data_IF_300033919980
#
_entry.id   IF_300033919980
#
_cell.length_a   1.000
_cell.length_b   1.000
_cell.length_c   1.000
_cell.angle_alpha   90.00
_cell.angle_beta   90.00
_cell.angle_gamma   90.00
#
_symmetry.space_group_name_H-M   'P 1'
#
loop_
_entity.id
_entity.type
_entity.pdbx_description
1 polymer ?
#
# COMPACT_ATOMS: atom_id res chain seq x y z
N UNK A 1 -14.23 -7.73 -5.37
CA UNK A 1 -14.03 -6.64 -6.18
C UNK A 1 -15.15 -5.99 -6.07
N UNK A 2 -14.21 -4.27 -5.54
CA UNK A 2 -15.68 -3.12 -5.93
C UNK A 2 -15.50 -2.54 -6.86
N UNK A 3 -16.05 -2.32 -7.92
CA UNK A 3 -16.02 -1.37 -8.65
C UNK A 3 -16.43 0.01 -8.37
N UNK A 4 -15.33 1.25 -8.71
CA UNK A 4 -15.27 2.54 -8.57
C UNK A 4 -15.47 3.22 -9.89
N UNK A 5 -16.14 4.09 -9.74
CA UNK A 5 -16.39 5.14 -11.00
C UNK A 5 -15.76 6.86 -10.23
N UNK A 6 -14.69 6.90 -11.16
CA UNK A 6 -13.62 8.01 -11.16
C UNK A 6 -13.75 8.94 -12.40
N UNK A 7 -13.86 10.30 -12.16
CA UNK A 7 -14.26 11.31 -13.32
C UNK A 7 -13.06 11.84 -13.42
N UNK A 8 -12.37 11.94 -14.69
CA UNK A 8 -11.21 12.55 -15.12
C UNK A 8 -11.28 13.73 -16.16
N UNK A 9 -10.79 14.74 -16.08
CA UNK A 9 -10.66 15.53 -17.20
C UNK A 9 -10.20 14.91 -18.00
N UNK A 10 -10.17 15.73 -19.58
CA UNK A 10 -10.13 14.89 -21.18
C UNK A 10 -8.39 14.99 -20.67
N UNK A 11 -7.60 16.61 -20.15
CA UNK A 11 -6.12 16.11 -19.89
C UNK A 11 -5.90 14.99 -19.71
N UNK A 12 -6.28 14.92 -18.00
CA UNK A 12 -5.69 13.43 -17.27
C UNK A 12 -6.33 12.44 -18.22
N UNK A 13 -7.36 11.81 -19.15
CA UNK A 13 -7.63 10.79 -19.92
C UNK A 13 -6.82 10.52 -20.85
N UNK A 14 -6.62 11.76 -21.86
CA UNK A 14 -5.06 12.18 -22.92
C UNK A 14 -3.64 11.50 -22.06
N UNK A 15 -3.16 11.83 -21.06
CA UNK A 15 -1.68 11.44 -20.49
C UNK A 15 -2.28 10.01 -20.00
N UNK A 16 -3.23 9.29 -19.44
CA UNK A 16 -3.33 7.89 -19.44
C UNK A 16 -3.23 7.18 -20.41
N UNK A 17 -4.03 7.76 -21.48
CA UNK A 17 -4.17 6.77 -22.39
C UNK A 17 -2.37 6.65 -23.46
N UNK A 18 -1.73 7.75 -23.39
CA UNK A 18 -0.23 7.62 -23.73
C UNK A 18 0.66 6.78 -22.94
N UNK A 19 0.51 6.79 -21.36
CA UNK A 19 1.10 5.80 -20.50
C UNK A 19 0.71 4.35 -20.90
N UNK A 20 -0.61 4.16 -21.01
CA UNK A 20 -1.11 3.04 -21.23
C UNK A 20 -0.87 2.15 -22.59
N UNK A 21 -0.35 3.46 -23.45
CA UNK A 21 0.45 2.86 -24.76
C UNK A 21 1.98 2.44 -24.43
N UNK A 22 2.86 3.27 -24.00
CA UNK A 22 4.06 2.57 -23.33
C UNK A 22 4.31 1.71 -22.93
N UNK A 23 3.39 1.97 -21.47
CA UNK A 23 3.51 0.73 -20.68
C UNK A 23 3.14 -1.25 -21.07
N UNK A 24 2.35 -0.70 -22.01
CA UNK A 24 1.33 -2.08 -22.92
C UNK A 24 0.42 -2.06 -21.65
N UNK A 25 -0.03 -1.21 -20.54
CA UNK A 25 -0.91 -1.90 -19.45
C UNK A 25 -2.13 -1.58 -19.62
N UNK A 26 -2.81 -1.56 -19.30
CA UNK A 26 -4.83 -1.09 -18.88
C UNK A 26 -4.47 -0.06 -18.22
N UNK A 27 -5.47 1.19 -19.05
CA UNK A 27 -5.90 2.41 -17.85
C UNK A 27 -5.89 2.20 -16.65
N UNK A 28 -6.73 0.91 -15.83
CA UNK A 28 -7.21 0.40 -14.88
C UNK A 28 -6.44 -0.12 -14.12
N UNK A 29 -5.03 -0.87 -14.92
CA UNK A 29 -3.83 -1.63 -13.98
C UNK A 29 -3.07 0.17 -13.71
N UNK A 30 -3.08 0.75 -14.10
CA UNK A 30 -2.12 2.16 -13.90
C UNK A 30 -3.20 2.77 -12.90
N UNK A 31 -4.09 2.81 -13.25
CA UNK A 31 -4.66 3.62 -11.98
C UNK A 31 -4.41 2.54 -10.56
N UNK A 32 -4.75 1.19 -10.63
CA UNK A 32 -4.17 0.26 -9.31
C UNK A 32 -3.19 0.41 -8.90
N UNK A 33 -2.31 0.78 -9.66
CA UNK A 33 -0.40 0.44 -9.48
C UNK A 33 0.02 1.88 -8.73
N UNK A 34 -0.71 3.12 -9.40
CA UNK A 34 -0.55 4.10 -8.69
C UNK A 34 -1.18 4.74 -7.28
N UNK A 35 -2.46 4.05 -7.07
CA UNK A 35 -3.12 3.76 -6.07
C UNK A 35 -2.42 2.88 -4.90
N UNK A 36 -2.45 1.79 -5.06
CA UNK A 36 -1.18 0.68 -4.60
C UNK A 36 0.21 1.46 -3.82
N UNK A 37 1.03 2.23 -4.93
CA UNK A 37 2.08 3.03 -4.35
C UNK A 37 1.75 4.21 -3.70
N UNK A 38 0.57 5.43 -3.74
CA UNK A 38 0.58 6.00 -2.73
C UNK A 38 -0.66 5.58 -1.47
N UNK A 39 -1.04 4.62 -1.68
CA UNK A 39 -1.76 4.08 -0.40
C UNK A 39 -1.40 2.39 0.23
N UNK A 40 -0.77 2.17 -0.48
CA UNK A 40 -0.29 0.74 0.08
C UNK A 40 0.94 0.64 0.98
N UNK A 41 0.89 -0.22 1.68
CA UNK A 41 0.94 -0.76 3.84
C UNK A 41 2.43 0.05 3.87
N UNK A 42 2.78 0.97 3.08
CA UNK A 42 3.72 2.35 3.57
C UNK A 42 2.95 3.27 3.69
N UNK A 43 1.37 3.75 3.80
CA UNK A 43 0.89 4.55 4.44
C UNK A 43 0.81 4.58 6.34
N UNK A 44 1.66 5.87 6.35
CA UNK A 44 2.11 5.16 8.34
C UNK A 44 0.89 5.09 9.13
N UNK A 45 -0.53 5.14 8.51
CA UNK A 45 -1.78 5.11 9.61
C UNK A 45 -2.55 3.24 8.97
N UNK A 46 -2.29 2.56 7.84
CA UNK A 46 -2.09 1.16 8.00
C UNK A 46 -0.72 0.59 8.22
N UNK A 47 0.09 1.26 8.45
CA UNK A 47 1.27 0.55 9.04
C UNK A 47 1.14 0.40 10.32
N UNK A 48 0.71 1.76 11.02
CA UNK A 48 0.35 1.48 12.64
C UNK A 48 -0.72 0.70 13.15
N UNK A 49 -1.93 0.27 12.22
CA UNK A 49 -3.01 -0.13 12.33
C UNK A 49 -2.61 -1.70 12.22
N UNK A 50 -1.77 -2.25 11.12
CA UNK A 50 -1.27 -3.43 11.13
C UNK A 50 -0.17 -3.79 12.36
N UNK A 51 0.59 -2.88 12.77
CA UNK A 51 1.45 -2.80 14.27
C UNK A 51 0.43 -3.04 15.54
N UNK A 52 -0.46 -2.35 15.71
CA UNK A 52 -1.34 -2.55 16.72
C UNK A 52 -1.92 -4.36 16.68
N UNK A 53 -2.58 -4.66 15.56
CA UNK A 53 -2.80 -5.97 15.60
C UNK A 53 -1.78 -6.47 15.55
N UNK A 54 -0.89 -6.33 15.24
CA UNK A 54 0.45 -7.52 15.33
C UNK A 54 0.99 -7.47 16.83
N UNK A 55 0.45 -6.24 17.71
CA UNK A 55 1.28 -6.50 19.39
C UNK A 55 0.16 -6.68 20.02
N UNK A 56 -1.52 -6.10 19.30
CA UNK A 56 -2.25 -6.94 20.33
C UNK A 56 -2.64 -8.61 19.88
N UNK A 57 -1.93 -8.99 18.51
CA UNK A 57 -1.79 -10.59 18.46
C UNK A 57 -0.60 -11.77 19.27
N UNK A 58 0.22 -10.71 19.90
CA UNK A 58 1.40 -10.67 20.59
C UNK A 58 1.03 -10.51 21.78
N UNK A 59 0.12 -9.93 22.23
CA UNK A 59 -0.39 -9.62 23.69
C UNK A 59 -1.12 -10.43 24.51
N UNK A 60 -0.13 -11.57 24.29
CA UNK A 60 -0.26 -13.17 25.18
C UNK A 60 0.37 -14.39 24.94
N UNK A 61 1.59 -14.09 23.91
CA UNK A 61 2.78 -15.30 24.23
C UNK A 61 3.62 -14.51 25.53
N UNK A 62 4.17 -15.41 26.09
CA UNK A 62 5.00 -15.16 26.94
C UNK A 62 6.35 -15.26 26.58
N UNK A 63 6.67 -14.43 25.43
CA UNK A 63 8.00 -14.81 25.00
C UNK A 63 8.79 -13.51 24.55
N UNK A 64 8.10 -12.49 25.63
CA UNK A 64 8.55 -10.98 25.03
C UNK A 64 9.82 -10.24 25.51
N UNK A 65 10.93 -11.53 25.35
CA UNK A 65 12.44 -10.77 25.87
C UNK A 65 13.41 -10.71 24.44
N UNK A 66 12.55 -11.08 23.37
CA UNK A 66 13.68 -11.49 22.09
C UNK A 66 14.11 -10.33 21.38
N UNK A 67 12.96 -9.11 21.45
CA UNK A 67 13.44 -7.85 20.53
C UNK A 67 14.45 -6.87 21.01
N UNK A 68 14.74 -7.15 22.46
CA UNK A 68 15.48 -6.66 22.93
C UNK A 68 17.46 -6.42 22.57
N UNK A 69 17.47 -7.57 22.52
CA UNK A 69 18.91 -8.35 21.80
C UNK A 69 19.04 -7.70 20.37
N UNK A 70 17.97 -7.80 19.43
CA UNK A 70 18.20 -7.63 18.37
C UNK A 70 18.65 -6.15 17.91
N UNK A 71 18.33 -5.14 18.75
CA UNK A 71 18.81 -3.65 18.60
C UNK A 71 20.46 -3.57 19.09
N UNK A 72 21.37 -4.67 19.54
CA UNK A 72 22.78 -4.62 19.77
C UNK A 72 23.55 -5.51 18.90
N UNK A 73 23.29 -5.40 17.87
CA UNK A 73 24.14 -6.36 16.53
C UNK A 73 23.73 -5.34 15.44
N UNK A 74 23.53 -3.89 15.52
CA UNK A 74 24.03 -3.35 14.09
C UNK A 74 24.83 -2.27 14.86
#
# INVERSE_FOLDING_TARGET
MIRTQIYLTSRENKVLNLLAGLEKRTKSEIIRGIIDEKLGPGAPRVAAAAARKALGAWGGCAGQQTLRRLRSRW
#
